data_IF_344422783551
#
_entry.id   IF_344422783551
#
_cell.length_a   1.000
_cell.length_b   1.000
_cell.length_c   1.000
_cell.angle_alpha   90.00
_cell.angle_beta   90.00
_cell.angle_gamma   90.00
#
_symmetry.space_group_name_H-M   'P 1'
#
loop_
_entity.id
_entity.type
_entity.pdbx_description
1 polymer ?
#
# COMPACT_ATOMS: atom_id res chain seq x y z
N UNK A 1 11.34 -4.32 12.28
CA UNK A 1 11.95 -3.16 11.08
C UNK A 1 11.45 -4.39 10.05
N UNK A 2 10.75 -3.04 8.52
CA UNK A 2 10.72 -3.36 7.41
C UNK A 2 12.30 -2.91 6.84
N UNK A 3 12.68 -3.87 5.68
CA UNK A 3 13.81 -3.43 4.82
C UNK A 3 13.83 -2.65 3.94
N UNK A 4 14.62 -1.68 3.72
CA UNK A 4 14.21 -0.88 2.52
C UNK A 4 13.61 -1.65 1.30
N UNK A 5 14.24 -2.61 0.90
CA UNK A 5 13.43 -3.27 0.08
C UNK A 5 11.88 -3.80 -0.05
N UNK A 6 11.46 -4.24 1.04
CA UNK A 6 10.24 -4.40 1.06
C UNK A 6 9.45 -3.14 1.54
N UNK A 7 10.25 -2.06 1.63
CA UNK A 7 9.42 -0.64 1.62
C UNK A 7 9.05 -0.59 0.24
N UNK A 8 10.07 -0.69 -1.13
CA UNK A 8 10.04 -0.30 -2.47
C UNK A 8 8.88 -0.81 -2.66
N UNK A 9 8.95 -2.38 -2.83
CA UNK A 9 7.58 -3.31 -2.81
C UNK A 9 6.14 -2.85 -2.84
N UNK A 10 6.27 -2.22 -1.32
CA UNK A 10 5.07 -2.08 -1.30
C UNK A 10 4.64 -0.77 -1.73
N UNK A 11 5.17 0.05 -1.86
CA UNK A 11 5.13 1.49 -2.99
C UNK A 11 4.41 1.38 -4.55
N UNK A 12 5.13 0.34 -4.69
CA UNK A 12 5.01 -0.25 -6.17
C UNK A 12 3.75 -0.94 -6.44
N UNK A 13 3.49 -1.73 -5.30
CA UNK A 13 1.93 -2.50 -5.01
C UNK A 13 1.21 -1.37 -5.53
N UNK A 14 0.94 -0.47 -4.01
CA UNK A 14 0.30 0.32 -3.92
C UNK A 14 0.01 1.02 -4.93
N UNK A 15 0.99 1.78 -5.94
CA UNK A 15 1.18 2.74 -7.19
C UNK A 15 0.14 1.61 -8.11
N UNK A 16 0.32 0.40 -8.39
CA UNK A 16 -0.65 -0.40 -9.57
C UNK A 16 -2.12 -0.43 -8.81
N UNK A 17 -2.16 0.08 -7.78
CA UNK A 17 -3.82 0.42 -7.35
C UNK A 17 -3.92 -1.25 -6.47
N UNK A 18 -3.09 -1.33 -5.94
CA UNK A 18 -3.54 -3.53 -5.62
C UNK A 18 -4.09 -2.53 -3.77
N UNK A 19 -4.37 -3.47 -3.44
CA UNK A 19 -5.19 -3.02 -2.14
C UNK A 19 -4.63 -3.53 -0.99
N UNK A 20 -4.51 -2.89 0.18
CA UNK A 20 -3.79 -2.87 1.71
C UNK A 20 -3.88 -4.44 2.44
N UNK A 21 -5.02 -4.76 1.83
CA UNK A 21 -5.25 -6.66 2.06
C UNK A 21 -4.69 -7.48 1.11
N UNK A 22 -4.05 -7.33 0.02
CA UNK A 22 -3.38 -7.92 -0.84
C UNK A 22 -1.89 -7.98 -0.94
N UNK A 23 -1.73 -6.77 -0.44
CA UNK A 23 -0.09 -6.03 -0.20
C UNK A 23 0.28 -7.14 0.80
N UNK A 24 -0.54 -6.75 2.02
CA UNK A 24 -0.33 -7.89 3.46
C UNK A 24 -0.74 -9.11 3.42
N UNK A 25 -1.60 -9.53 2.54
CA UNK A 25 -1.37 -11.26 2.23
C UNK A 25 -0.04 -11.71 1.41
N UNK A 26 0.31 -11.19 0.24
CA UNK A 26 1.47 -11.83 -0.40
C UNK A 26 2.88 -11.16 -0.03
N UNK A 27 3.00 -10.22 0.84
CA UNK A 27 4.06 -9.79 1.73
C UNK A 27 4.29 -10.25 3.14
N UNK A 28 3.15 -11.10 3.20
CA UNK A 28 3.07 -11.41 4.75
C UNK A 28 3.49 -10.17 6.19
N UNK A 29 2.94 -9.31 5.65
CA UNK A 29 3.52 -7.89 6.25
C UNK A 29 1.99 -7.56 6.75
N UNK A 30 2.27 -7.02 8.20
CA UNK A 30 1.20 -6.35 8.81
C UNK A 30 0.06 -5.09 8.16
N UNK A 31 -0.79 -4.85 7.75
CA UNK A 31 -2.07 -3.96 7.57
C UNK A 31 -1.31 -2.74 7.60
N UNK A 32 -1.02 -2.14 9.01
CA UNK A 32 -0.43 -1.41 9.61
C UNK A 32 0.79 -0.73 9.54
N UNK A 33 1.77 -2.21 8.70
CA UNK A 33 2.95 -1.66 8.48
C UNK A 33 3.00 -1.13 7.18
N UNK A 34 1.47 -2.03 6.27
CA UNK A 34 1.03 -1.35 4.86
C UNK A 34 0.81 -0.02 4.53
N UNK A 35 0.19 0.25 5.45
CA UNK A 35 -0.34 1.47 5.77
C UNK A 35 0.51 2.82 6.52
N UNK A 36 1.62 2.14 7.31
CA UNK A 36 2.49 3.07 7.81
C UNK A 36 3.71 3.62 6.71
N UNK A 37 3.75 2.08 5.89
CA UNK A 37 4.71 2.91 4.53
C UNK A 37 3.90 3.83 3.73
N UNK A 38 2.91 3.72 3.20
CA UNK A 38 2.28 4.08 2.52
C UNK A 38 1.83 5.53 2.73
N UNK A 39 1.45 5.91 4.39
CA UNK A 39 1.06 7.04 4.39
C UNK A 39 2.65 7.81 5.11
N UNK A 40 4.20 7.25 5.08
CA UNK A 40 5.24 7.70 5.62
C UNK A 40 5.98 7.78 4.31
N UNK A 41 5.86 7.00 3.12
CA UNK A 41 6.83 7.22 1.73
C UNK A 41 5.33 8.61 1.15
N UNK A 42 5.94 9.81 0.63
CA UNK A 42 4.88 10.54 -0.17
C UNK A 42 4.49 9.74 -0.97
N UNK A 43 2.92 9.38 -0.67
CA UNK A 43 2.37 8.61 -1.94
C UNK A 43 2.71 8.89 -3.25
N UNK A 44 2.70 8.90 -4.52
CA UNK A 44 2.46 9.89 -5.81
C UNK A 44 0.50 9.99 -6.18
N UNK A 45 0.72 11.24 -6.08
CA UNK A 45 -0.70 11.65 -5.76
C UNK A 45 -1.72 11.26 -6.63
N UNK A 46 -1.43 10.26 -7.77
CA UNK A 46 -2.10 9.69 -8.50
C UNK A 46 -3.28 8.44 -7.90
N UNK A 47 -2.57 8.02 -6.62
CA UNK A 47 -3.68 6.94 -5.67
C UNK A 47 -4.91 7.53 -5.22
N UNK A 48 -5.25 8.94 -4.97
CA UNK A 48 -6.46 9.21 -4.24
C UNK A 48 -7.25 9.85 -4.54
N UNK A 49 -7.71 9.44 -6.33
CA UNK A 49 -9.07 9.17 -7.04
C UNK A 49 -8.51 6.86 -6.53
N UNK A 50 -9.71 6.51 -6.53
CA UNK A 50 -10.84 6.04 -7.06
C UNK A 50 -11.39 4.94 -5.62
N UNK A 51 -11.18 4.71 -4.67
CA UNK A 51 -12.19 3.97 -4.10
C UNK A 51 -12.96 4.35 -3.03
N UNK A 52 -13.95 5.28 -2.85
CA UNK A 52 -14.65 6.13 -1.77
C UNK A 52 -16.33 5.50 -3.02
N UNK A 53 -16.29 4.85 -3.50
CA UNK A 53 -17.26 4.16 -4.69
C UNK A 53 -16.89 2.93 -4.50
N UNK A 54 -18.38 2.24 -4.57
CA UNK A 54 -18.60 0.64 -4.81
C UNK A 54 -18.25 0.22 -3.59
N UNK A 55 -18.81 0.36 -2.57
CA UNK A 55 -19.96 -0.61 -1.27
C UNK A 55 -20.97 -0.37 -1.56
N UNK A 56 -21.64 -1.06 -2.31
CA UNK A 56 -23.48 -1.05 -2.53
C UNK A 56 -24.47 0.25 -2.78
#
# INVERSE_FOLDING_TARGET
>A
MITPAYRQIILEMAGKGVSLREISRTLKVSRNTVRTVIKSGEAPESARKTKYIEHL
#
